data_IF_021382931577
#
_entry.id   IF_021382931577
#
_cell.length_a   1.000
_cell.length_b   1.000
_cell.length_c   1.000
_cell.angle_alpha   90.00
_cell.angle_beta   90.00
_cell.angle_gamma   90.00
#
_symmetry.space_group_name_H-M   'P 1'
#
loop_
_entity.id
_entity.type
_entity.pdbx_description
1 polymer ?
#
# COMPACT_ATOMS: atom_id res chain seq x y z
N UNK A 1 -12.89 -6.10 12.92
CA UNK A 1 -11.81 -6.59 13.08
C UNK A 1 -11.68 -7.74 12.48
N UNK A 2 -10.95 -7.93 11.55
CA UNK A 2 -10.29 -8.75 10.86
C UNK A 2 -9.17 -9.40 11.35
N UNK A 3 -9.03 -10.51 11.90
CA UNK A 3 -7.93 -11.32 12.16
C UNK A 3 -6.78 -11.71 10.93
N UNK A 4 -5.90 -10.37 11.07
CA UNK A 4 -4.85 -11.21 9.40
C UNK A 4 -4.29 -12.25 10.28
N UNK A 5 -4.58 -13.74 9.91
CA UNK A 5 -4.06 -14.83 9.82
C UNK A 5 -3.31 -15.17 8.43
N UNK A 6 -2.01 -14.31 8.28
CA UNK A 6 -1.33 -14.33 7.88
C UNK A 6 -0.52 -15.69 7.81
N UNK A 7 -0.86 -16.52 6.48
CA UNK A 7 0.24 -17.38 6.66
C UNK A 7 1.55 -16.91 5.85
N UNK A 8 2.92 -17.97 5.82
CA UNK A 8 4.01 -17.36 5.74
C UNK A 8 3.73 -17.06 3.94
N UNK A 9 3.55 -15.73 3.64
CA UNK A 9 4.30 -15.47 2.29
C UNK A 9 5.57 -14.47 2.69
N UNK A 10 6.57 -15.54 2.68
CA UNK A 10 8.10 -14.91 2.49
C UNK A 10 7.89 -14.37 1.05
N UNK A 11 8.24 -13.09 1.17
CA UNK A 11 7.96 -12.29 -0.16
C UNK A 11 9.56 -13.05 -0.66
N UNK A 12 10.54 -12.95 -0.11
CA UNK A 12 11.21 -14.06 -0.78
C UNK A 12 12.17 -15.04 0.19
N UNK A 13 12.65 -16.39 -0.61
CA UNK A 13 12.96 -16.98 0.05
C UNK A 13 14.80 -16.72 1.35
N UNK A 14 14.55 -16.81 2.63
CA UNK A 14 15.73 -16.65 3.22
C UNK A 14 17.00 -17.57 2.85
N UNK A 15 18.04 -17.35 1.60
CA UNK A 15 18.57 -18.03 1.07
C UNK A 15 19.39 -18.59 2.17
N UNK A 16 19.94 -19.87 2.02
CA UNK A 16 20.59 -20.91 2.84
C UNK A 16 21.51 -20.24 3.75
N UNK A 17 21.97 -20.44 4.88
CA UNK A 17 22.43 -19.50 6.48
C UNK A 17 24.10 -19.61 6.35
N UNK A 18 24.88 -19.70 4.88
CA UNK A 18 25.94 -18.96 4.67
C UNK A 18 26.03 -18.00 3.62
N UNK A 19 26.33 -16.90 3.97
CA UNK A 19 27.30 -15.93 3.58
C UNK A 19 27.07 -14.30 4.34
N UNK A 20 27.96 -13.65 5.11
CA UNK A 20 27.97 -12.34 5.44
C UNK A 20 27.12 -11.69 6.04
N UNK A 21 27.28 -11.15 6.86
CA UNK A 21 27.48 -9.89 8.31
C UNK A 21 26.68 -8.49 6.82
N UNK A 22 26.16 -7.68 6.64
CA UNK A 22 25.70 -6.96 5.72
C UNK A 22 25.36 -7.02 4.45
N UNK A 23 24.25 -7.90 4.20
CA UNK A 23 23.63 -8.38 3.28
C UNK A 23 22.28 -7.07 2.82
N UNK A 24 22.14 -6.45 2.33
CA UNK A 24 20.58 -5.04 1.88
C UNK A 24 20.19 -5.80 0.56
N UNK A 25 18.74 -5.62 1.17
CA UNK A 25 17.87 -6.02 0.42
C UNK A 25 16.68 -4.55 -0.51
N UNK A 26 16.89 -4.49 -1.91
CA UNK A 26 16.35 -3.43 -2.64
C UNK A 26 15.17 -3.89 -2.60
N UNK A 27 14.08 -3.07 -2.42
CA UNK A 27 12.69 -3.96 -3.15
C UNK A 27 12.19 -2.59 -3.81
N UNK A 28 11.44 -2.59 -5.16
CA UNK A 28 10.82 -2.13 -5.59
C UNK A 28 9.75 -2.06 -6.07
N UNK A 29 8.77 -1.74 -5.57
CA UNK A 29 7.20 -1.69 -5.63
C UNK A 29 6.64 -0.88 -6.50
N UNK A 30 5.80 -1.09 -7.75
CA UNK A 30 5.42 -0.44 -8.89
C UNK A 30 4.02 -0.75 -8.39
N UNK A 31 3.01 0.19 -9.57
CA UNK A 31 2.14 0.44 -9.72
C UNK A 31 1.57 -0.22 -10.97
N UNK A 32 2.47 -1.58 -11.71
CA UNK A 32 1.94 -2.46 -12.40
C UNK A 32 1.32 -3.43 -12.06
N UNK A 33 0.50 -4.01 -13.14
CA UNK A 33 -0.79 -4.67 -12.82
C UNK A 33 -0.22 -5.91 -12.22
N UNK A 34 -0.78 -6.11 -11.03
CA UNK A 34 -0.34 -7.54 -10.16
C UNK A 34 -1.13 -8.69 -11.47
N UNK A 35 -0.22 -9.42 -11.56
CA UNK A 35 -0.03 -10.76 -11.80
C UNK A 35 -0.33 -12.27 -10.90
N UNK A 36 -0.93 -13.20 -10.95
CA UNK A 36 -0.98 -14.52 -10.32
C UNK A 36 0.75 -14.60 -10.79
N UNK A 37 1.44 -15.46 -9.49
CA UNK A 37 2.52 -16.00 -9.76
C UNK A 37 2.28 -16.91 -10.65
N UNK A 38 3.40 -17.03 -11.67
CA UNK A 38 3.47 -18.06 -12.91
C UNK A 38 4.62 -18.90 -11.88
N UNK A 39 3.99 -20.28 -12.19
CA UNK A 39 4.61 -21.17 -11.34
C UNK A 39 6.18 -21.28 -12.05
N UNK A 40 6.57 -20.91 -13.23
CA UNK A 40 7.58 -21.08 -14.07
C UNK A 40 8.16 -19.85 -14.03
N UNK A 41 8.39 -18.87 -13.64
CA UNK A 41 8.66 -17.53 -14.16
C UNK A 41 8.95 -16.56 -12.19
N UNK A 42 9.35 -17.26 -11.44
CA UNK A 42 9.41 -16.78 -10.62
C UNK A 42 11.01 -15.66 -10.24
N UNK A 43 11.78 -15.80 -11.74
CA UNK A 43 12.91 -15.66 -11.85
C UNK A 43 12.89 -14.67 -13.07
N UNK A 44 11.81 -14.62 -13.80
CA UNK A 44 11.86 -13.71 -14.94
C UNK A 44 11.10 -12.65 -15.12
N UNK A 45 10.61 -12.24 -13.98
CA UNK A 45 9.40 -10.84 -13.66
C UNK A 45 9.98 -10.17 -13.56
N UNK A 46 11.50 -9.56 -13.34
CA UNK A 46 11.82 -8.99 -12.89
C UNK A 46 12.34 -7.56 -13.76
N UNK A 47 13.06 -7.93 -15.00
CA UNK A 47 13.12 -6.91 -15.77
C UNK A 47 12.03 -6.51 -16.79
N UNK A 48 10.40 -6.94 -16.36
CA UNK A 48 9.38 -6.71 -17.20
C UNK A 48 8.78 -5.36 -16.33
N UNK A 49 9.03 -5.10 -15.49
CA UNK A 49 8.02 -3.59 -14.70
C UNK A 49 8.75 -2.49 -15.56
N UNK A 50 7.96 -1.74 -15.30
CA UNK A 50 8.37 0.12 -16.33
C UNK A 50 9.24 0.49 -16.05
N UNK A 51 9.90 0.26 -14.94
CA UNK A 51 11.43 0.87 -14.13
C UNK A 51 12.54 -0.17 -14.49
N UNK A 52 11.95 -1.56 -14.27
CA UNK A 52 13.07 -2.56 -14.07
C UNK A 52 14.38 -2.15 -14.87
N UNK A 53 14.60 -1.69 -16.17
CA UNK A 53 15.40 -2.05 -17.01
C UNK A 53 16.57 -0.74 -16.24
N UNK A 54 15.63 0.58 -16.20
CA UNK A 54 16.44 1.62 -15.38
C UNK A 54 17.07 0.98 -13.82
N UNK A 55 16.51 0.46 -13.31
CA UNK A 55 17.19 0.28 -11.80
C UNK A 55 17.90 -0.89 -12.18
N UNK A 56 18.18 -1.88 -13.17
CA UNK A 56 18.98 -2.66 -13.37
C UNK A 56 20.31 -2.17 -14.06
N UNK A 57 20.16 -0.75 -14.76
CA UNK A 57 21.46 -0.20 -14.94
C UNK A 57 21.80 0.56 -13.87
N UNK A 58 21.26 1.30 -13.28
CA UNK A 58 21.09 1.71 -12.09
C UNK A 58 22.39 1.09 -10.85
N UNK A 59 21.34 -0.08 -10.80
CA UNK A 59 22.56 -0.95 -9.62
C UNK A 59 23.79 -1.81 -10.51
N UNK A 60 23.82 -1.53 -11.84
CA UNK A 60 25.33 -1.74 -12.72
C UNK A 60 26.40 -0.81 -12.23
N UNK A 61 25.85 0.03 -12.70
CA UNK A 61 26.19 1.79 -12.38
C UNK A 61 27.00 1.65 -10.59
N UNK A 62 26.19 1.67 -10.09
CA UNK A 62 26.26 1.10 -8.18
C UNK A 62 27.71 0.37 -8.27
N UNK A 63 27.55 -0.77 -8.87
CA UNK A 63 29.01 -1.35 -8.06
C UNK A 63 29.84 -1.04 -8.72
N UNK A 64 30.54 -0.17 -9.94
CA UNK A 64 31.18 0.60 -10.48
C UNK A 64 31.96 1.73 -8.91
N UNK A 65 30.81 1.90 -8.55
CA UNK A 65 31.55 3.57 -8.01
C UNK A 65 31.23 3.02 -6.49
N UNK A 66 30.81 1.69 -6.15
CA UNK A 66 30.67 0.89 -4.78
C UNK A 66 30.86 -0.32 -5.10
N UNK A 67 31.92 -0.75 -5.36
CA UNK A 67 31.95 -2.12 -5.32
C UNK A 67 32.27 -3.10 -4.28
N UNK A 68 31.77 -2.48 -3.20
CA UNK A 68 31.79 -3.27 -1.86
C UNK A 68 30.27 -3.84 -1.53
N UNK A 69 29.59 -3.72 -2.66
CA UNK A 69 28.28 -3.84 -2.50
C UNK A 69 28.11 -5.27 -3.60
N UNK A 70 28.90 -4.94 -4.28
CA UNK A 70 28.80 -6.43 -4.91
C UNK A 70 28.60 -7.84 -4.36
N UNK A 71 27.39 -8.43 -4.69
CA UNK A 71 27.15 -9.63 -3.49
C UNK A 71 26.27 -9.11 -2.63
N UNK A 72 26.37 -8.10 -2.18
CA UNK A 72 25.58 -7.68 -0.98
C UNK A 72 24.14 -7.47 -0.97
N UNK A 73 24.29 -6.52 -2.43
CA UNK A 73 22.63 -5.75 -2.65
C UNK A 73 21.82 -6.90 -3.57
N UNK A 74 20.91 -7.24 -3.02
CA UNK A 74 19.70 -7.63 -3.51
C UNK A 74 18.25 -7.14 -4.69
N UNK A 75 18.22 -7.19 -5.43
CA UNK A 75 17.21 -6.48 -6.22
C UNK A 75 16.15 -7.59 -6.11
N UNK A 76 14.86 -6.95 -5.58
CA UNK A 76 13.54 -7.46 -5.54
C UNK A 76 12.97 -6.72 -6.21
N UNK A 77 11.80 -7.52 -7.08
CA UNK A 77 10.67 -6.15 -7.64
C UNK A 77 9.04 -6.80 -7.76
N UNK A 78 7.95 -5.78 -7.17
CA UNK A 78 6.84 -6.14 -6.90
C UNK A 78 6.05 -5.33 -7.80
N UNK A 79 4.99 -6.19 -8.56
CA UNK A 79 3.75 -5.18 -8.89
C UNK A 79 2.71 -5.53 -8.20
N UNK A 80 2.32 -3.91 -7.65
CA UNK A 80 1.36 -3.63 -6.50
C UNK A 80 0.24 -3.22 -7.05
N UNK A 81 -0.02 -2.64 -8.49
CA UNK A 81 -1.03 -2.23 -9.04
C UNK A 81 -2.26 -2.79 -9.37
N UNK A 82 -3.45 -2.25 -9.70
CA UNK A 82 -4.53 -3.07 -9.91
C UNK A 82 -4.57 -3.92 -11.37
N UNK A 83 -4.96 -5.59 -11.02
CA UNK A 83 -5.10 -5.85 -11.81
C UNK A 83 -6.44 -5.79 -12.65
N UNK A 84 -6.79 -6.22 -14.08
CA UNK A 84 -7.56 -5.78 -15.33
C UNK A 84 -8.94 -6.40 -14.65
N UNK A 85 -8.97 -7.10 -13.63
CA UNK A 85 -10.51 -7.76 -13.32
C UNK A 85 -11.07 -6.33 -12.39
N UNK A 86 -10.46 -5.42 -11.56
CA UNK A 86 -10.43 -4.41 -10.94
C UNK A 86 -10.38 -3.19 -11.67
N UNK A 87 -10.29 -3.25 -13.45
CA UNK A 87 -10.16 -2.34 -14.04
C UNK A 87 -11.19 -2.78 -14.96
N UNK A 88 -11.98 -3.42 -15.62
CA UNK A 88 -13.00 -3.39 -16.33
C UNK A 88 -12.12 -4.11 -17.32
N UNK A 89 -11.44 -4.89 -17.73
CA UNK A 89 -10.02 -5.57 -18.48
C UNK A 89 -9.35 -4.87 -18.92
N UNK A 90 -9.59 -3.29 -18.81
CA UNK A 90 -8.58 -2.49 -19.71
C UNK A 90 -7.26 -2.47 -18.47
N UNK A 91 -6.26 -1.77 -18.91
CA UNK A 91 -5.10 -0.93 -18.56
C UNK A 91 -5.22 0.12 -17.84
N UNK A 92 -4.18 0.49 -16.25
CA UNK A 92 -4.43 2.01 -15.79
C UNK A 92 -4.27 3.07 -17.09
N UNK A 93 -4.65 3.65 -17.53
CA UNK A 93 -4.34 4.98 -18.37
C UNK A 93 -3.44 5.96 -17.84
N UNK A 94 -2.71 6.28 -16.80
CA UNK A 94 -2.27 6.91 -15.72
C UNK A 94 -1.04 6.79 -15.99
N UNK A 95 0.30 7.42 -15.67
CA UNK A 95 1.38 7.22 -15.82
C UNK A 95 2.21 6.39 -14.35
N UNK A 96 3.14 5.40 -14.59
CA UNK A 96 3.31 4.38 -13.62
C UNK A 96 3.99 5.23 -12.46
N UNK A 97 4.05 4.71 -11.38
CA UNK A 97 4.82 5.27 -10.04
C UNK A 97 5.72 4.00 -9.51
N UNK A 98 6.37 4.09 -8.99
CA UNK A 98 7.40 3.08 -7.95
C UNK A 98 7.85 3.79 -6.21
N UNK A 99 7.96 2.77 -5.76
CA UNK A 99 8.37 3.09 -4.12
C UNK A 99 9.64 1.90 -3.90
N UNK A 100 10.69 2.40 -3.64
CA UNK A 100 11.81 1.53 -3.07
C UNK A 100 11.82 1.67 -1.84
N UNK A 101 11.97 0.56 -1.34
CA UNK A 101 12.46 0.16 0.22
C UNK A 101 14.08 -0.65 -0.18
N UNK A 102 15.00 0.05 1.11
CA UNK A 102 16.03 -0.75 1.57
C UNK A 102 15.67 -1.46 2.95
N UNK A 103 15.66 -3.03 2.88
CA UNK A 103 15.87 -3.27 3.74
C UNK A 103 16.89 -4.36 4.20
N UNK A 104 17.47 -4.77 5.95
CA UNK A 104 18.17 -5.84 6.09
C UNK A 104 17.89 -7.23 5.88
N UNK A 105 18.61 -8.27 6.54
CA UNK A 105 18.54 -9.80 5.70
C UNK A 105 16.93 -10.14 6.41
N UNK A 106 16.42 -9.11 7.51
CA UNK A 106 15.59 -9.99 8.26
C UNK A 106 13.98 -9.42 7.29
N UNK A 107 14.18 -8.53 6.78
CA UNK A 107 13.28 -7.68 5.79
C UNK A 107 12.48 -6.80 6.49
N UNK A 108 13.49 -5.74 7.52
CA UNK A 108 13.13 -4.71 8.53
C UNK A 108 13.75 -3.76 7.37
N UNK A 109 12.38 -2.64 7.32
CA UNK A 109 12.67 -1.85 6.78
C UNK A 109 14.00 -0.94 7.46
N UNK A 110 15.04 -0.12 6.83
CA UNK A 110 16.12 0.85 7.00
C UNK A 110 15.72 2.41 6.39
N UNK A 111 15.19 2.26 4.77
CA UNK A 111 15.32 3.92 4.39
C UNK A 111 13.89 3.02 3.57
N UNK A 112 13.45 4.39 2.69
CA UNK A 112 12.47 4.22 1.48
C UNK A 112 12.46 5.31 1.17
N UNK A 113 12.25 5.31 -0.62
CA UNK A 113 11.62 6.63 -1.23
C UNK A 113 10.54 6.53 -2.36
N UNK A 114 9.73 7.38 -2.63
CA UNK A 114 9.36 6.99 -3.43
C UNK A 114 9.22 7.88 -4.65
N UNK A 115 9.48 6.80 -5.91
CA UNK A 115 10.01 7.47 -7.04
C UNK A 115 11.12 6.23 -7.39
N UNK A 116 11.97 6.60 -8.59
CA UNK A 116 13.12 5.57 -9.21
C UNK A 116 14.05 6.57 -8.57
N UNK A 117 15.26 5.89 -7.70
CA UNK A 117 16.45 6.72 -7.52
C UNK A 117 17.74 7.26 -8.45
N UNK A 118 17.80 8.47 -8.29
CA UNK A 118 19.05 8.29 -9.56
C UNK A 118 20.53 7.54 -8.60
N UNK A 119 21.77 7.89 -9.42
CA UNK A 119 22.47 7.64 -8.26
C UNK A 119 23.50 7.95 -6.75
N UNK A 120 22.95 9.32 -7.00
CA UNK A 120 23.35 10.19 -5.99
C UNK A 120 22.29 9.56 -4.71
N UNK A 121 21.25 9.74 -5.05
CA UNK A 121 20.07 9.23 -4.24
C UNK A 121 19.81 8.16 -3.66
N UNK A 122 20.54 6.78 -4.38
CA UNK A 122 20.23 5.90 -4.02
C UNK A 122 21.50 5.12 -3.04
N UNK A 123 22.80 6.17 -3.52
CA UNK A 123 24.04 6.07 -2.65
C UNK A 123 23.67 6.48 -1.29
N UNK A 124 22.93 7.54 -1.55
CA UNK A 124 22.35 8.65 0.23
C UNK A 124 21.46 7.60 1.06
N UNK A 125 20.73 6.71 -0.08
CA UNK A 125 19.50 5.72 0.88
C UNK A 125 20.53 4.78 1.35
N UNK A 126 21.57 4.31 0.60
CA UNK A 126 22.17 3.01 1.35
C UNK A 126 23.67 3.55 2.29
N UNK A 127 23.95 4.73 2.50
CA UNK A 127 24.58 4.76 3.78
C UNK A 127 23.75 5.40 4.79
N UNK A 128 22.43 5.67 4.15
CA UNK A 128 21.29 5.91 5.59
C UNK A 128 21.09 4.85 6.12
N UNK A 129 21.11 3.68 5.20
CA UNK A 129 20.40 2.45 5.70
C UNK A 129 21.45 1.49 6.35
N UNK A 130 22.94 1.90 6.07
CA UNK A 130 23.85 1.07 7.06
C UNK A 130 24.03 2.09 8.65
N UNK A 131 23.92 3.01 8.43
CA UNK A 131 23.41 4.05 9.70
C UNK A 131 22.61 3.45 10.79
N UNK A 132 21.49 2.95 10.04
CA UNK A 132 20.18 2.91 11.01
C UNK A 132 20.03 1.23 11.15
N UNK A 133 20.76 0.28 10.67
CA UNK A 133 20.89 -1.00 10.95
C UNK A 133 21.85 -0.65 11.84
N UNK A 134 22.86 0.06 11.89
CA UNK A 134 23.68 0.20 13.37
C UNK A 134 23.19 0.92 14.04
N UNK A 135 22.20 1.73 14.26
CA UNK A 135 21.42 2.46 15.25
C UNK A 135 20.52 1.70 15.49
N UNK A 136 19.94 0.44 14.89
CA UNK A 136 19.10 -0.58 15.10
C UNK A 136 19.87 -1.71 16.00
N UNK A 137 21.05 -1.81 16.33
CA UNK A 137 21.96 -2.95 16.78
C UNK A 137 21.74 -2.41 17.89
N UNK A 138 22.87 -1.18 18.03
CA UNK A 138 23.03 -0.37 19.36
C UNK A 138 21.99 -0.33 20.21
N UNK A 139 20.30 0.10 20.00
CA UNK A 139 19.26 0.59 20.84
C UNK A 139 18.57 -0.73 20.71
N UNK A 140 18.79 -1.56 20.49
CA UNK A 140 17.83 -3.15 20.55
C UNK A 140 17.64 -2.97 21.72
N UNK A 141 17.47 -2.67 22.94
CA UNK A 141 16.70 -2.54 24.14
C UNK A 141 16.39 -1.02 24.37
N UNK A 142 16.55 -0.39 23.25
CA UNK A 142 16.06 1.10 23.80
C UNK A 142 15.08 1.76 23.20
N UNK A 143 14.23 1.41 22.92
CA UNK A 143 12.73 1.92 21.79
C UNK A 143 12.90 3.19 21.45
N UNK A 144 12.52 4.26 22.65
CA UNK A 144 12.28 5.21 22.89
C UNK A 144 13.90 6.20 22.66
N UNK A 145 15.01 5.60 22.67
CA UNK A 145 15.75 6.54 22.17
C UNK A 145 16.66 6.03 20.92
N UNK A 146 16.26 5.14 20.53
CA UNK A 146 16.25 4.60 18.69
C UNK A 146 15.03 5.55 18.25
N UNK A 147 13.86 5.97 18.50
CA UNK A 147 12.79 6.62 17.74
C UNK A 147 13.18 8.26 17.80
N UNK A 148 13.85 8.49 19.10
CA UNK A 148 14.40 9.86 19.14
C UNK A 148 16.04 9.97 18.54
N UNK A 149 16.35 9.31 18.38
CA UNK A 149 17.31 9.51 16.62
C UNK A 149 16.71 9.58 15.43
N UNK A 150 16.12 8.79 15.30
CA UNK A 150 15.49 8.83 13.88
C UNK A 150 14.83 9.99 13.65
N UNK A 151 14.34 10.61 14.53
CA UNK A 151 12.80 11.57 14.71
C UNK A 151 14.06 12.59 14.48
N UNK A 152 14.99 12.81 15.35
CA UNK A 152 16.20 14.89 15.33
C UNK A 152 16.76 13.84 14.12
N UNK A 153 17.03 12.75 13.48
CA UNK A 153 17.45 12.83 12.15
C UNK A 153 16.49 13.27 10.90
N UNK A 154 15.39 13.00 11.04
CA UNK A 154 14.19 13.09 10.02
C UNK A 154 14.29 14.70 9.84
N UNK A 155 14.15 15.41 10.95
CA UNK A 155 13.38 16.88 11.24
C UNK A 155 15.35 17.70 10.84
N UNK A 156 16.06 17.40 11.12
CA UNK A 156 17.18 17.50 10.17
C UNK A 156 17.49 17.61 8.46
N UNK A 157 16.37 16.29 8.04
CA UNK A 157 16.14 16.21 7.00
C UNK A 157 14.88 17.10 5.55
N UNK A 158 14.46 17.36 6.47
CA UNK A 158 13.10 18.25 6.36
C UNK A 158 12.98 19.65 6.10
N UNK A 159 12.51 20.30 5.66
CA UNK A 159 12.13 21.55 5.84
C UNK A 159 10.74 21.77 6.88
N UNK A 160 10.59 23.15 6.79
CA UNK A 160 10.05 23.87 8.56
C UNK A 160 8.88 23.05 8.84
N UNK A 161 7.94 23.25 7.53
CA UNK A 161 6.99 22.94 7.74
C UNK A 161 6.50 21.21 8.04
N UNK A 162 7.63 20.46 7.54
CA UNK A 162 7.08 18.74 8.10
C UNK A 162 7.81 18.80 9.39
N UNK A 163 9.05 19.47 9.62
CA UNK A 163 9.68 19.31 11.18
C UNK A 163 8.61 19.92 12.34
N UNK A 164 7.76 21.10 11.76
CA UNK A 164 6.71 21.05 12.81
C UNK A 164 5.62 20.44 12.65
N UNK A 165 5.19 19.65 12.12
CA UNK A 165 4.43 18.65 12.33
C UNK A 165 4.99 17.29 12.69
N UNK A 166 6.53 17.06 12.73
CA UNK A 166 7.23 16.14 13.36
C UNK A 166 6.85 16.34 14.81
N UNK A 167 7.48 17.40 15.01
CA UNK A 167 7.44 18.48 16.60
C UNK A 167 6.28 18.05 17.47
N UNK A 168 5.00 18.25 16.62
CA UNK A 168 3.78 17.99 17.53
C UNK A 168 3.39 16.61 17.18
N UNK A 169 4.08 15.58 17.16
CA UNK A 169 3.82 13.75 17.55
C UNK A 169 4.36 13.64 19.03
N UNK A 170 3.75 12.59 19.30
CA UNK A 170 4.60 11.79 20.82
C UNK A 170 5.81 11.02 20.07
N UNK A 171 6.64 11.15 20.92
CA UNK A 171 7.80 10.09 20.45
C UNK A 171 7.45 8.45 20.90
N UNK A 172 6.63 8.46 21.63
CA UNK A 172 5.73 6.96 21.99
C UNK A 172 4.84 6.74 20.52
N UNK A 173 5.02 7.42 20.05
CA UNK A 173 3.69 6.98 18.46
C UNK A 173 5.42 6.16 17.53
N UNK A 174 6.29 6.66 17.72
CA UNK A 174 7.46 6.29 16.96
C UNK A 174 7.99 5.00 17.69
N UNK A 175 8.08 4.75 18.87
CA UNK A 175 8.59 3.91 18.99
C UNK A 175 7.96 2.32 19.40
N UNK A 176 6.95 2.04 19.17
CA UNK A 176 6.12 0.45 18.92
C UNK A 176 6.28 -0.36 18.72
N UNK A 177 6.87 -1.34 19.39
CA UNK A 177 7.32 -3.01 19.21
C UNK A 177 6.80 -4.05 19.67
N UNK A 178 5.43 -3.69 20.51
CA UNK A 178 4.89 -5.28 20.23
C UNK A 178 3.64 -5.77 19.69
N UNK A 179 3.43 -6.68 19.48
CA UNK A 179 1.83 -6.58 18.52
C UNK A 179 0.75 -6.35 18.57
N UNK A 180 -0.05 -6.08 19.73
CA UNK A 180 -0.41 -4.90 20.22
C UNK A 180 -0.36 -3.46 19.86
N UNK A 181 0.69 -3.53 19.35
CA UNK A 181 1.43 -2.37 19.35
C UNK A 181 1.10 -1.85 17.74
N UNK A 182 0.95 -3.34 16.64
CA UNK A 182 0.85 -3.03 15.54
C UNK A 182 -0.74 -2.27 14.97
N UNK A 183 -1.80 -2.56 15.79
CA UNK A 183 -2.99 -2.12 15.30
C UNK A 183 -2.24 -0.30 15.83
N UNK A 184 -1.80 -0.07 16.87
CA UNK A 184 -1.76 1.30 17.56
C UNK A 184 -0.85 1.76 16.56
N UNK A 185 0.03 1.41 16.12
CA UNK A 185 1.27 1.74 15.25
C UNK A 185 0.28 2.00 13.50
N UNK A 186 -0.22 1.12 13.36
CA UNK A 186 -0.90 1.52 11.97
C UNK A 186 -2.00 2.30 12.53
N UNK A 187 -2.65 2.83 13.78
CA UNK A 187 -3.74 4.02 13.25
C UNK A 187 -2.64 5.53 14.09
N UNK A 188 -1.61 4.96 14.68
CA UNK A 188 -0.78 6.41 14.68
C UNK A 188 -0.28 6.68 13.33
N UNK A 189 0.32 5.74 12.48
CA UNK A 189 1.02 5.88 10.91
C UNK A 189 -0.08 6.86 10.27
N UNK A 190 -1.49 6.26 10.26
CA UNK A 190 -2.32 7.07 9.41
C UNK A 190 -2.69 7.94 10.18
N UNK A 191 -3.10 8.31 11.16
CA UNK A 191 -3.17 9.84 11.33
C UNK A 191 -2.31 10.83 11.18
N UNK A 192 -0.98 10.08 10.84
CA UNK A 192 0.28 10.78 10.77
C UNK A 192 0.16 11.38 9.31
N UNK A 193 -0.35 10.05 8.46
CA UNK A 193 -0.25 10.36 6.68
C UNK A 193 -1.55 11.15 6.15
N UNK A 194 -2.49 11.03 7.32
CA UNK A 194 -3.71 12.07 6.89
C UNK A 194 -3.42 13.57 7.49
N UNK A 195 -2.93 14.08 8.35
CA UNK A 195 -1.99 15.00 8.62
C UNK A 195 -1.17 15.75 7.21
N UNK A 196 -0.20 14.84 7.21
CA UNK A 196 0.83 15.27 6.19
C UNK A 196 0.10 15.45 4.31
N UNK A 197 -0.99 15.05 4.16
CA UNK A 197 -1.93 14.64 2.82
C UNK A 197 -2.02 16.87 2.54
N UNK A 198 -2.38 17.06 3.27
CA UNK A 198 -2.89 18.95 3.12
C UNK A 198 -1.27 19.68 2.92
N UNK A 199 -0.30 19.02 3.61
CA UNK A 199 1.09 19.73 4.07
C UNK A 199 1.80 19.57 2.74
N UNK A 200 1.62 18.13 2.19
CA UNK A 200 2.13 17.58 0.94
C UNK A 200 1.63 18.34 -0.50
N UNK A 201 0.06 18.29 -0.38
CA UNK A 201 -0.52 19.18 -1.38
C UNK A 201 -0.19 20.58 -1.69
N UNK A 202 -0.33 21.40 -0.87
CA UNK A 202 0.46 23.07 -0.40
C UNK A 202 1.55 23.00 -0.81
N UNK A 203 2.52 21.86 -0.14
CA UNK A 203 4.29 21.55 -1.10
C UNK A 203 4.47 21.46 -2.45
N UNK A 204 3.95 20.38 -3.16
CA UNK A 204 3.49 19.76 -4.33
C UNK A 204 3.05 21.40 -5.41
N UNK A 205 1.87 21.75 -4.71
CA UNK A 205 1.62 23.19 -5.59
C UNK A 205 2.50 23.72 -6.19
N UNK A 206 3.14 24.68 -4.81
CA UNK A 206 4.01 25.79 -4.44
C UNK A 206 5.42 25.02 -5.40
N UNK A 207 5.62 24.00 -4.92
CA UNK A 207 6.83 23.36 -5.88
C UNK A 207 6.75 23.42 -7.54
N UNK A 208 5.80 22.86 -7.39
CA UNK A 208 5.71 22.33 -8.90
C UNK A 208 4.71 23.44 -9.99
N UNK A 209 3.96 24.39 -9.87
CA UNK A 209 2.61 25.34 -10.03
C UNK A 209 2.06 24.57 -10.55
N UNK A 210 1.13 23.39 -10.17
CA UNK A 210 0.43 22.01 -10.65
C UNK A 210 -0.86 21.94 -9.29
N UNK A 211 -1.92 22.53 -9.79
CA UNK A 211 -2.85 22.10 -8.44
C UNK A 211 -3.30 20.78 -8.54
N UNK A 212 -3.33 20.16 -7.65
CA UNK A 212 -3.20 18.83 -7.27
C UNK A 212 -4.69 18.36 -7.57
N UNK A 213 -5.00 17.62 -8.64
CA UNK A 213 -5.91 16.30 -8.02
C UNK A 213 -5.68 15.37 -7.87
N UNK A 214 -6.17 14.55 -6.83
CA UNK A 214 -5.64 13.48 -6.37
C UNK A 214 -5.72 12.27 -7.78
N UNK A 215 -4.61 11.59 -7.77
CA UNK A 215 -4.01 10.67 -9.20
C UNK A 215 -4.42 11.56 -10.30
N UNK A 216 -4.11 12.64 -10.26
CA UNK A 216 -3.18 13.34 -11.93
C UNK A 216 -2.34 12.93 -12.37
N UNK A 217 -2.64 12.71 -14.00
CA UNK A 217 -1.39 12.01 -14.48
C UNK A 217 -0.07 12.87 -14.24
N UNK A 218 0.18 14.40 -14.08
CA UNK A 218 1.25 15.48 -13.94
C UNK A 218 1.44 15.16 -12.33
N UNK A 219 0.82 14.67 -11.52
CA UNK A 219 1.23 14.16 -10.38
C UNK A 219 2.08 12.92 -10.43
N UNK A 220 1.63 12.00 -10.86
CA UNK A 220 2.13 10.41 -11.35
C UNK A 220 3.21 11.01 -11.66
N UNK A 221 3.36 11.55 -12.93
CA UNK A 221 4.97 11.52 -13.72
C UNK A 221 6.04 12.57 -12.43
N UNK A 222 5.58 13.00 -11.90
CA UNK A 222 6.51 14.12 -10.83
C UNK A 222 7.06 13.03 -9.94
N UNK A 223 6.11 12.41 -9.36
CA UNK A 223 5.90 11.48 -8.36
C UNK A 223 7.23 10.12 -8.97
N UNK A 224 7.48 9.85 -9.63
CA UNK A 224 8.63 9.07 -10.61
C UNK A 224 9.91 9.75 -9.98
N UNK A 225 10.24 10.60 -9.65
CA UNK A 225 11.46 11.72 -9.41
C UNK A 225 11.19 11.55 -7.67
N UNK A 226 12.52 11.16 -6.64
CA UNK A 226 12.55 10.89 -5.27
C UNK A 226 12.42 12.30 -4.91
N UNK A 227 12.36 13.42 -5.32
CA UNK A 227 12.85 14.90 -4.90
C UNK A 227 10.93 15.12 -4.73
N UNK A 228 9.96 14.48 -5.47
CA UNK A 228 8.75 15.02 -5.17
C UNK A 228 8.37 14.69 -4.22
N UNK A 229 8.55 13.72 -3.50
CA UNK A 229 7.86 13.12 -1.98
C UNK A 229 8.81 13.33 -0.73
N UNK A 230 10.36 13.70 -1.33
CA UNK A 230 11.39 13.24 -0.14
C UNK A 230 11.18 13.73 1.40
N UNK A 231 10.69 15.13 1.23
CA UNK A 231 10.16 15.38 2.77
C UNK A 231 8.94 14.66 3.29
N UNK A 232 8.19 13.97 2.51
CA UNK A 232 7.25 13.69 2.80
C UNK A 232 7.97 11.98 3.21
N UNK A 233 8.91 11.29 2.63
CA UNK A 233 9.20 10.18 3.33
C UNK A 233 9.90 10.36 4.38
N UNK A 234 10.97 11.59 4.54
CA UNK A 234 11.82 11.13 5.74
C UNK A 234 10.88 11.48 6.85
N UNK A 235 9.94 12.32 6.42
CA UNK A 235 8.79 12.45 7.74
C UNK A 235 7.96 11.34 8.48
N UNK A 236 7.62 10.41 8.03
CA UNK A 236 7.05 8.93 8.07
C UNK A 236 8.18 8.09 8.46
N UNK A 237 9.47 7.69 7.61
CA UNK A 237 10.46 7.49 7.93
C UNK A 237 10.62 6.32 9.16
N UNK A 238 10.55 7.39 10.12
CA UNK A 238 11.31 6.97 11.55
C UNK A 238 9.99 6.07 12.31
N UNK A 239 8.40 5.83 11.85
CA UNK A 239 7.67 4.94 12.12
C UNK A 239 7.94 3.49 11.15
N UNK A 240 8.61 3.54 9.93
CA UNK A 240 8.83 2.79 9.47
C UNK A 240 10.06 1.81 9.40
N UNK A 241 11.02 2.12 10.53
CA UNK A 241 12.28 1.70 10.25
C UNK A 241 12.29 0.74 11.51
N UNK A 242 12.66 -0.60 11.26
CA UNK A 242 12.88 -1.82 12.27
C UNK A 242 11.47 -3.07 11.88
N UNK A 243 10.98 -1.96 11.12
CA UNK A 243 9.35 -3.12 11.12
C UNK A 243 9.60 -3.67 9.62
N UNK A 244 9.14 -5.12 9.87
CA UNK A 244 8.93 -6.40 8.90
C UNK A 244 8.20 -5.51 8.08
N UNK A 245 8.78 -5.66 6.22
CA UNK A 245 8.36 -4.81 5.07
C UNK A 245 7.00 -5.32 4.91
N UNK A 246 6.58 -6.70 5.11
CA UNK A 246 5.56 -7.32 5.25
C UNK A 246 4.12 -6.52 5.66
N UNK A 247 4.60 -5.65 6.79
CA UNK A 247 3.61 -5.23 7.61
C UNK A 247 3.11 -3.78 7.14
N UNK A 248 4.67 -3.55 6.29
CA UNK A 248 4.05 -2.05 5.99
C UNK A 248 3.96 -1.64 4.53
N UNK A 249 4.21 -2.29 3.85
CA UNK A 249 4.01 -2.42 2.70
C UNK A 249 2.76 -1.98 2.16
N UNK A 250 1.44 -3.15 2.63
CA UNK A 250 0.15 -2.07 2.05
C UNK A 250 -0.18 -0.60 2.60
N UNK A 251 0.17 -0.46 4.33
CA UNK A 251 -0.12 1.03 4.34
C UNK A 251 0.61 2.06 3.52
N UNK A 252 1.91 1.80 3.44
CA UNK A 252 2.86 2.75 2.64
C UNK A 252 2.29 2.96 1.30
N UNK A 253 1.70 1.81 0.55
CA UNK A 253 2.02 1.95 -0.29
C UNK A 253 0.22 2.82 -1.04
N UNK A 254 -0.50 2.06 -0.27
CA UNK A 254 -2.02 2.78 0.13
C UNK A 254 -1.88 4.75 0.32
N UNK A 255 -1.36 4.63 1.55
CA UNK A 255 -0.62 6.27 1.36
C UNK A 255 -0.40 7.13 0.33
N UNK A 256 0.68 6.52 0.01
CA UNK A 256 1.89 7.13 -1.11
C UNK A 256 0.28 7.41 -2.55
N UNK A 257 0.10 5.96 -3.11
CA UNK A 257 -0.97 6.10 -4.19
C UNK A 257 -2.25 6.34 -4.35
N UNK A 258 -2.68 6.60 -2.75
CA UNK A 258 -4.21 7.09 -2.81
C UNK A 258 -5.21 5.91 -3.22
N UNK A 259 -4.66 4.33 -3.52
CA UNK A 259 -5.14 3.72 -3.79
C UNK A 259 -4.50 2.17 -3.29
N UNK A 260 -5.91 1.34 -2.53
CA UNK A 260 -5.01 0.41 -1.68
C UNK A 260 -4.43 -0.46 -3.02
N UNK A 261 -3.26 -1.38 -2.84
CA UNK A 261 -2.28 -2.22 -3.32
C UNK A 261 -3.27 -3.50 -3.49
N UNK A 262 -2.48 -4.13 -4.81
CA UNK A 262 -2.64 -5.79 -4.92
C UNK A 262 -1.50 -6.16 -4.92
N UNK A 263 -1.05 -7.11 -4.14
CA UNK A 263 0.28 -7.93 -4.16
C UNK A 263 -0.02 -9.22 -4.44
N UNK A 264 -0.86 -9.81 -3.82
CA UNK A 264 -0.87 -11.52 -3.83
C UNK A 264 -2.01 -11.78 -4.08
N UNK A 265 -1.99 -12.32 -5.75
CA UNK A 265 -3.08 -12.88 -6.12
C UNK A 265 -2.87 -14.68 -6.04
N UNK A 266 -2.31 -15.10 -5.09
CA UNK A 266 -2.18 -16.47 -5.16
C UNK A 266 -3.55 -16.92 -4.35
N UNK A 267 -4.11 -18.12 -4.58
CA UNK A 267 -5.06 -18.56 -4.45
C UNK A 267 -5.10 -19.63 -2.70
N UNK A 268 -3.48 -19.45 -2.54
CA UNK A 268 -2.96 -20.89 -1.43
C UNK A 268 -3.28 -19.26 -0.10
N UNK A 269 -2.90 -18.42 -0.25
CA UNK A 269 -3.08 -16.92 0.58
C UNK A 269 -4.11 -16.84 0.83
N UNK A 270 -5.41 -16.77 -0.13
CA UNK A 270 -6.40 -16.70 0.35
C UNK A 270 -7.50 -17.68 0.42
N UNK A 271 -7.27 -18.56 0.85
CA UNK A 271 -7.69 -20.07 0.93
C UNK A 271 -9.70 -20.22 1.50
N UNK A 272 -8.95 -19.57 2.86
CA UNK A 272 -10.40 -19.10 3.66
C UNK A 272 -11.23 -18.25 2.87
N UNK A 273 -10.69 -16.87 2.45
CA UNK A 273 -12.10 -16.61 1.91
C UNK A 273 -12.21 -17.08 0.52
N UNK A 274 -11.82 -17.98 -0.32
CA UNK A 274 -12.36 -18.91 -1.64
C UNK A 274 -13.30 -19.82 -1.48
N UNK A 275 -12.56 -20.32 0.23
CA UNK A 275 -13.72 -21.35 0.66
C UNK A 275 -15.15 -20.54 1.25
N UNK A 276 -15.52 -19.65 1.66
CA UNK A 276 -15.86 -19.53 2.10
C UNK A 276 -16.99 -18.82 1.53
N UNK A 277 -16.68 -18.39 0.37
CA UNK A 277 -17.07 -17.43 -1.20
C UNK A 277 -17.78 -18.50 -1.70
N UNK A 278 -17.21 -19.73 -2.23
CA UNK A 278 -17.49 -21.02 -3.23
C UNK A 278 -19.06 -21.53 -2.17
N UNK A 279 -18.60 -21.85 -0.90
CA UNK A 279 -19.30 -22.47 -0.35
C UNK A 279 -20.80 -21.80 0.13
N UNK A 280 -20.86 -20.48 -0.54
CA UNK A 280 -22.41 -19.83 -0.38
C UNK A 280 -22.22 -19.37 -1.96
N UNK A 281 -21.52 -19.28 -2.76
CA UNK A 281 -22.15 -18.40 -4.22
C UNK A 281 -23.41 -19.11 -4.62
N UNK A 282 -23.71 -20.42 -4.92
CA UNK A 282 -24.89 -21.10 -5.72
C UNK A 282 -25.51 -20.90 -4.62
N UNK A 283 -25.72 -21.04 -2.95
CA UNK A 283 -26.88 -20.74 -2.34
C UNK A 283 -27.46 -19.86 -1.43
N UNK A 284 -26.76 -19.23 -1.52
CA UNK A 284 -26.86 -17.26 -0.41
C UNK A 284 -26.20 -16.34 -1.42
N UNK A 285 -27.39 -15.07 -1.20
CA UNK A 285 -26.97 -14.18 -1.76
C UNK A 285 -25.45 -13.34 -0.41
N UNK A 286 -25.04 -13.30 -1.14
CA UNK A 286 -23.30 -12.46 -0.63
C UNK A 286 -23.08 -10.92 -0.97
N UNK A 287 -22.59 -10.61 0.21
CA UNK A 287 -21.88 -9.00 0.36
C UNK A 287 -21.12 -8.98 0.22
N UNK A 288 -20.04 -8.30 -0.49
CA UNK A 288 -18.55 -7.87 -0.21
C UNK A 288 -18.80 -6.19 -0.15
N UNK A 289 -18.30 -5.89 1.13
CA UNK A 289 -17.99 -4.30 1.42
C UNK A 289 -16.83 -3.98 1.21
N UNK A 290 -16.29 -2.83 0.40
CA UNK A 290 -15.05 -2.92 -0.12
C UNK A 290 -14.41 -1.63 1.31
N UNK A 291 -13.41 -2.31 1.32
CA UNK A 291 -12.35 -1.38 1.98
C UNK A 291 -11.60 -0.02 1.10
N UNK A 292 -11.96 0.99 1.45
CA UNK A 292 -10.87 2.06 0.99
C UNK A 292 -9.76 2.67 1.29
N UNK A 293 -8.77 3.42 0.55
CA UNK A 293 -8.13 4.04 0.72
C UNK A 293 -8.07 4.55 2.54
N UNK A 294 -6.93 3.95 3.13
CA UNK A 294 -6.60 4.91 4.41
C UNK A 294 -7.61 6.54 4.54
N UNK A 295 -6.86 7.11 3.38
CA UNK A 295 -7.11 8.65 3.56
C UNK A 295 -8.34 8.59 3.49
N UNK A 296 -9.57 7.80 2.39
CA UNK A 296 -10.90 7.94 2.78
C UNK A 296 -11.88 7.51 4.06
N UNK A 297 -10.81 6.17 4.47
CA UNK A 297 -11.28 5.25 5.99
C UNK A 297 -11.48 6.59 7.08
N UNK A 298 -10.96 7.55 6.82
CA UNK A 298 -11.43 8.79 7.43
C UNK A 298 -12.41 9.43 7.64
N UNK A 299 -13.40 9.53 6.56
CA UNK A 299 -14.56 9.74 6.46
C UNK A 299 -15.56 9.03 7.04
N UNK A 300 -16.09 8.88 7.44
CA UNK A 300 -17.49 8.22 8.71
C UNK A 300 -17.96 7.92 7.56
N UNK A 301 -18.64 6.47 7.30
CA UNK A 301 -19.19 5.54 6.73
C UNK A 301 -20.26 4.62 7.06
N UNK A 302 -21.75 4.53 6.77
CA UNK A 302 -22.59 5.32 5.92
C UNK A 302 -22.22 7.01 6.48
N UNK A 303 -22.58 8.06 5.12
CA UNK A 303 -22.17 9.40 6.19
C UNK A 303 -23.56 9.55 6.70
N UNK A 304 -23.22 10.18 8.05
CA UNK A 304 -24.44 10.32 9.30
C UNK A 304 -25.54 10.97 8.82
N UNK A 305 -25.70 11.74 7.73
CA UNK A 305 -26.96 12.34 7.41
C UNK A 305 -26.91 12.99 5.76
N UNK A 306 -27.45 12.21 5.17
CA UNK A 306 -27.74 12.50 3.79
C UNK A 306 -29.28 12.87 3.84
N UNK A 307 -29.14 14.52 3.53
CA UNK A 307 -30.64 15.70 3.62
C UNK A 307 -31.68 15.22 4.10
N UNK A 308 -32.02 15.47 5.28
CA UNK A 308 -33.49 15.32 5.48
C UNK A 308 -34.97 15.85 4.79
N UNK A 309 -34.25 16.89 3.54
CA UNK A 309 -35.00 16.81 2.03
C UNK A 309 -35.03 15.54 1.76
N UNK A 310 -34.33 14.60 1.23
CA UNK A 310 -34.65 13.53 0.67
C UNK A 310 -35.47 12.40 1.37
N UNK A 311 -36.89 12.67 1.57
CA UNK A 311 -37.75 11.57 2.09
C UNK A 311 -37.30 10.45 1.45
N UNK A 312 -36.82 9.33 2.13
CA UNK A 312 -35.65 8.40 1.08
C UNK A 312 -35.10 7.41 2.18
N UNK A 313 -35.57 6.46 2.32
CA UNK A 313 -34.20 5.26 2.81
C UNK A 313 -32.75 5.55 2.78
N UNK A 314 -32.06 5.81 4.03
CA UNK A 314 -30.45 6.32 3.72
C UNK A 314 -29.73 5.19 3.61
N UNK A 315 -28.46 5.34 3.40
CA UNK A 315 -27.10 4.21 3.67
C UNK A 315 -27.03 3.37 4.63
N UNK A 316 -27.29 3.92 5.68
CA UNK A 316 -27.60 3.36 6.66
C UNK A 316 -28.45 2.04 6.48
N UNK A 317 -29.71 2.47 5.60
CA UNK A 317 -30.98 1.77 5.91
C UNK A 317 -30.15 0.61 4.79
N UNK A 318 -29.73 0.75 3.85
CA UNK A 318 -29.16 0.13 2.38
C UNK A 318 -27.90 -1.33 3.47
N UNK A 319 -26.88 -0.79 4.15
CA UNK A 319 -26.45 -1.47 4.82
C UNK A 319 -27.04 -2.67 6.22
N UNK A 320 -27.93 -2.01 6.91
CA UNK A 320 -28.52 -2.64 7.52
C UNK A 320 -29.66 -3.80 6.68
N UNK A 321 -30.25 -3.79 5.70
CA UNK A 321 -30.84 -4.42 4.86
C UNK A 321 -29.55 -5.63 4.20
N UNK A 322 -28.42 -5.41 3.62
CA UNK A 322 -27.21 -6.20 3.04
C UNK A 322 -26.68 -6.56 4.84
N UNK A 323 -26.70 -6.30 5.74
CA UNK A 323 -26.02 -6.93 7.18
C UNK A 323 -26.92 -8.44 7.10
N UNK A 324 -28.57 -8.31 7.00
CA UNK A 324 -28.95 -9.36 6.96
C UNK A 324 -28.46 -10.87 6.19
N UNK A 325 -27.64 -10.62 4.40
CA UNK A 325 -27.44 -11.66 4.12
C UNK A 325 -25.56 -12.07 4.16
N UNK A 326 -24.99 -13.02 3.67
CA UNK A 326 -23.73 -13.19 3.96
C UNK A 326 -22.79 -11.99 3.72
N UNK A 327 -22.22 -11.02 4.60
CA UNK A 327 -21.78 -9.52 4.69
C UNK A 327 -20.33 -10.07 4.74
N UNK A 328 -19.54 -9.16 3.99
CA UNK A 328 -17.95 -9.96 4.67
C UNK A 328 -17.44 -8.52 3.91
N UNK A 329 -16.18 -7.35 4.75
CA UNK A 329 -15.60 -6.70 4.34
C UNK A 329 -14.47 -7.21 3.51
N UNK A 330 -14.10 -6.66 2.05
CA UNK A 330 -12.76 -7.16 1.52
C UNK A 330 -11.92 -5.77 1.73
N UNK A 331 -10.96 -6.06 0.90
CA UNK A 331 -9.89 -5.28 0.40
C UNK A 331 -9.72 -5.04 -1.00
N UNK A 332 -8.89 -4.09 -1.85
CA UNK A 332 -9.30 -4.33 -3.13
C UNK A 332 -8.58 -5.88 -3.86
N UNK A 333 -6.70 -6.77 -2.73
CA UNK A 333 -6.49 -7.59 -3.21
C UNK A 333 -7.61 -8.68 -2.56
N UNK A 334 -8.22 -8.95 -2.09
CA UNK A 334 -9.10 -9.92 -2.01
C UNK A 334 -10.77 -10.03 -3.25
N UNK A 335 -10.75 -8.53 -3.38
CA UNK A 335 -11.93 -8.71 -4.53
C UNK A 335 -11.19 -9.32 -5.71
N UNK A 336 -9.53 -9.02 -5.97
CA UNK A 336 -8.98 -9.07 -7.18
C UNK A 336 -8.95 -10.81 -7.50
N UNK A 337 -9.00 -11.43 -6.24
CA UNK A 337 -8.70 -12.98 -6.22
C UNK A 337 -10.21 -13.62 -6.35
N UNK A 338 -11.02 -12.71 -5.74
CA UNK A 338 -12.52 -13.44 -6.30
C UNK A 338 -13.32 -13.24 -7.91
N UNK A 339 -12.31 -12.11 -7.91
CA UNK A 339 -13.09 -11.70 -9.89
C UNK A 339 -12.63 -12.61 -10.25
N UNK A 340 -11.18 -13.26 -10.35
CA UNK A 340 -10.05 -13.67 -10.95
C UNK A 340 -10.60 -15.43 -10.93
N UNK A 341 -11.26 -15.76 -9.93
CA UNK A 341 -11.41 -17.29 -9.82
C UNK A 341 -13.17 -17.25 -10.70
N UNK A 342 -13.63 -16.35 -10.50
CA UNK A 342 -14.68 -16.22 -11.20
C UNK A 342 -14.97 -15.37 -12.52
N UNK A 343 -14.03 -15.74 -13.62
CA UNK A 343 -13.72 -15.90 -14.49
C UNK A 343 -14.44 -15.09 -15.56
N UNK A 344 -16.01 -15.10 -15.24
CA UNK A 344 -16.77 -13.85 -16.38
C UNK A 344 -17.01 -12.57 -15.64
N UNK A 345 -16.41 -12.23 -14.62
CA UNK A 345 -16.42 -10.66 -14.04
C UNK A 345 -15.30 -9.85 -13.89
N UNK A 346 -15.71 -8.76 -14.59
CA UNK A 346 -14.44 -7.70 -14.88
C UNK A 346 -15.53 -6.81 -14.91
N UNK A 347 -14.58 -5.88 -13.96
CA UNK A 347 -15.53 -4.53 -13.36
C UNK A 347 -14.70 -2.95 -12.88
N UNK A 348 -14.61 -1.90 -13.63
CA UNK A 348 -14.31 -1.10 -12.94
C UNK A 348 -14.23 -0.43 -11.72
N UNK A 349 -13.07 -0.36 -10.57
CA UNK A 349 -13.83 -0.32 -9.23
C UNK A 349 -13.81 0.69 -8.85
N UNK A 350 -13.22 2.07 -9.75
CA UNK A 350 -13.19 3.58 -9.44
C UNK A 350 -14.03 4.21 -10.68
N UNK A 351 -14.54 3.84 -11.39
CA UNK A 351 -15.11 4.64 -12.53
C UNK A 351 -16.75 3.97 -12.71
N UNK A 352 -17.84 4.77 -13.10
CA UNK A 352 -17.48 6.53 -12.72
C UNK A 352 -17.57 6.98 -11.24
N UNK A 353 -17.58 6.13 -10.16
CA UNK A 353 -17.74 6.49 -8.84
C UNK A 353 -16.83 5.40 -8.16
N UNK A 354 -16.27 5.62 -6.89
CA UNK A 354 -15.60 3.95 -6.27
C UNK A 354 -17.27 2.88 -5.68
N UNK A 355 -16.46 1.66 -6.11
CA UNK A 355 -17.50 0.71 -5.70
C UNK A 355 -17.22 0.39 -4.62
N UNK A 356 -18.66 0.20 -3.50
CA UNK A 356 -18.63 0.10 -2.41
C UNK A 356 -19.24 -1.13 -1.59
N UNK A 357 -20.34 -1.80 -2.73
CA UNK A 357 -20.60 -3.21 -2.25
C UNK A 357 -20.87 -3.36 -3.78
N UNK A 358 -20.26 -5.16 -3.66
CA UNK A 358 -20.67 -5.91 -4.54
C UNK A 358 -21.29 -7.04 -3.98
N UNK A 359 -22.73 -7.38 -5.11
CA UNK A 359 -23.67 -8.18 -4.20
C UNK A 359 -23.74 -9.54 -5.15
N UNK A 360 -23.15 -10.63 -4.76
CA UNK A 360 -23.61 -11.95 -5.57
C UNK A 360 -24.91 -12.56 -5.10
N UNK A 361 -25.78 -13.04 -6.43
CA UNK A 361 -27.32 -13.18 -6.35
C UNK A 361 -26.60 -15.41 -6.32
N UNK A 362 -27.32 -16.12 -5.88
CA UNK A 362 -27.46 -17.69 -5.99
C UNK A 362 -27.62 -17.55 -7.39
N UNK A 363 -27.16 -18.22 -8.30
CA UNK A 363 -27.25 -18.15 -9.81
C UNK A 363 -27.12 -17.30 -10.85
N UNK A 364 -27.04 -16.02 -10.32
CA UNK A 364 -26.86 -15.05 -11.29
C UNK A 364 -25.58 -14.75 -11.15
N UNK A 365 -25.42 -14.51 -12.90
CA UNK A 365 -24.26 -14.89 -13.81
C UNK A 365 -23.13 -13.39 -13.38
N UNK A 366 -23.88 -12.47 -13.44
CA UNK A 366 -23.51 -11.06 -12.88
C UNK A 366 -23.69 -10.55 -11.36
N UNK A 367 -22.70 -10.00 -10.69
CA UNK A 367 -22.99 -9.56 -9.59
C UNK A 367 -23.77 -7.55 -9.54
N UNK A 368 -24.42 -7.51 -8.59
CA UNK A 368 -25.29 -6.27 -8.34
C UNK A 368 -23.62 -5.36 -7.79
N UNK A 369 -23.22 -4.13 -8.76
CA UNK A 369 -22.61 -2.90 -7.59
C UNK A 369 -23.43 -2.37 -7.66
N UNK A 370 -22.73 -1.85 -6.67
CA UNK A 370 -23.24 -0.01 -5.84
C UNK A 370 -22.44 0.57 -5.40
N UNK A 371 -22.01 1.92 -6.19
CA UNK A 371 -21.33 2.66 -5.93
C UNK A 371 -21.41 4.06 -4.98
N UNK A 372 -20.54 4.63 -5.00
CA UNK A 372 -20.89 6.05 -3.75
C UNK A 372 -21.88 6.99 -4.25
N UNK A 373 -21.75 7.24 -5.70
CA UNK A 373 -22.56 7.92 -6.42
C UNK A 373 -24.12 7.60 -7.25
N UNK A 374 -24.09 6.50 -6.24
CA UNK A 374 -25.71 6.15 -6.29
C UNK A 374 -26.76 6.21 -5.49
N UNK A 375 -27.78 6.09 -5.88
CA UNK A 375 -29.18 6.45 -4.32
C UNK A 375 -29.31 5.13 -4.14
N UNK A 376 -29.81 5.15 -2.60
CA UNK A 376 -29.60 3.78 -1.90
C UNK A 376 -30.70 3.22 -2.58
N UNK A 377 -31.65 4.06 -1.83
CA UNK A 377 -33.39 3.72 -2.56
C UNK A 377 -33.63 2.86 -3.41
N UNK A 378 -32.98 3.06 -4.38
CA UNK A 378 -32.88 2.11 -5.66
C UNK A 378 -32.57 0.36 -5.23
N UNK A 379 -31.86 0.28 -4.19
CA UNK A 379 -31.51 -1.23 -3.57
C UNK A 379 -31.91 -1.63 -2.99
N UNK A 380 -32.39 -1.43 -2.01
CA UNK A 380 -33.13 -1.68 -0.53
C UNK A 380 -34.63 -2.24 -0.97
N UNK A 381 -35.16 -1.86 -2.16
CA UNK A 381 -36.14 -2.93 -2.10
C UNK A 381 -35.67 -4.36 -3.15
N UNK A 382 -34.56 -4.42 -2.85
CA UNK A 382 -34.15 -5.63 -4.08
C UNK A 382 -33.44 -6.63 -2.97
N UNK A 383 -33.51 -6.37 -1.82
CA UNK A 383 -33.03 -7.16 -0.59
C UNK A 383 -33.78 -7.55 0.85
#
# INVERSE_FOLDING_TARGET
MASFAAGPVLLFDPGSASQTDGTLHMVVVTDDPASPPDERDVIASSENLWCGQAINALISDLYETRPDLNGKLKLHQIAAGWPKQLLAGENDPLPQRAIVFLCDREQQVLDFCVGVPGQAELIDMIESSEETASLLSIQADQPTKLAKQLVDRAKERVHRNYRELIESQLLEDFATSTESADAAWLKNYESLVVQLLPLYTVDFNLRFNAPMAINSPRLRILEQHCEARHDWCETVLPMLVGKQLRRVIHPVVDSVWQAPPVIDLSEGSHADLLEWFQSRRDVATIVFAITPDVITQQVSWPPPNVNPKMRGRSWSDLEIAMSKHAFRGVTAEELAVILQVETQVSLNALVPSRLRYLVFRPKEGKPVEIRESDLPSKFIRRF
#
